data_IF_364782587437
#
_entry.id   IF_364782587437
#
_cell.length_a   1.000
_cell.length_b   1.000
_cell.length_c   1.000
_cell.angle_alpha   90.00
_cell.angle_beta   90.00
_cell.angle_gamma   90.00
#
_symmetry.space_group_name_H-M   'P 1'
#
loop_
_entity.id
_entity.type
_entity.pdbx_description
1 polymer ?
#
# COMPACT_ATOMS: atom_id res chain seq x y z
N UNK A 1 1.53 20.76 -16.05
CA UNK A 1 3.03 19.80 -16.79
C UNK A 1 2.82 18.34 -15.71
N UNK A 2 2.90 17.71 -16.17
CA UNK A 2 2.77 16.35 -16.15
C UNK A 2 4.24 16.02 -15.78
N UNK A 3 4.83 15.59 -14.61
CA UNK A 3 5.72 14.75 -13.92
C UNK A 3 5.47 13.31 -14.06
N UNK A 4 6.74 12.60 -14.59
CA UNK A 4 6.59 11.12 -14.06
C UNK A 4 6.34 10.91 -13.56
N UNK A 5 5.52 9.57 -12.89
CA UNK A 5 5.49 9.15 -11.78
C UNK A 5 6.51 8.29 -11.08
N UNK A 6 7.06 7.65 -11.65
CA UNK A 6 8.52 7.65 -11.26
C UNK A 6 9.12 8.06 -10.28
N UNK A 7 9.19 9.52 -10.66
CA UNK A 7 9.88 10.41 -10.10
C UNK A 7 9.49 11.11 -8.97
N UNK A 8 8.19 11.44 -8.94
CA UNK A 8 7.35 11.21 -7.60
C UNK A 8 6.98 10.35 -6.74
N UNK A 9 7.41 8.67 -7.22
CA UNK A 9 7.24 7.49 -6.27
C UNK A 9 8.79 7.12 -6.22
N UNK A 10 9.51 6.82 -6.93
CA UNK A 10 10.43 6.30 -7.01
C UNK A 10 11.79 7.11 -6.27
N UNK A 11 11.52 6.92 -4.55
CA UNK A 11 13.24 7.80 -4.18
C UNK A 11 12.95 7.07 -2.51
N UNK A 12 14.25 7.37 -1.95
CA UNK A 12 14.48 6.56 -0.54
C UNK A 12 13.48 6.52 0.44
N UNK A 13 12.73 5.54 0.84
CA UNK A 13 12.02 5.63 1.87
C UNK A 13 10.44 5.72 1.78
N UNK A 14 10.28 5.40 0.14
CA UNK A 14 9.38 6.09 0.11
C UNK A 14 8.07 4.86 -0.03
N UNK A 15 8.14 3.68 0.27
CA UNK A 15 7.56 2.33 0.55
C UNK A 15 8.04 1.72 1.63
N UNK A 16 7.48 2.62 2.69
CA UNK A 16 7.34 1.69 3.68
C UNK A 16 6.57 0.17 3.90
N UNK A 17 7.71 -0.79 4.23
CA UNK A 17 6.84 -1.92 4.66
C UNK A 17 6.73 -2.78 5.87
N UNK A 18 5.46 -3.58 6.48
CA UNK A 18 5.27 -3.93 7.78
C UNK A 18 6.13 -5.40 7.19
N UNK A 19 5.67 -5.96 8.48
CA UNK A 19 6.31 -7.56 8.43
C UNK A 19 5.01 -8.32 7.44
N UNK A 20 5.80 -9.03 6.42
CA UNK A 20 5.16 -9.76 5.64
C UNK A 20 4.27 -10.86 6.16
N UNK A 21 2.97 -11.14 5.35
CA UNK A 21 2.32 -12.52 5.94
C UNK A 21 2.28 -13.35 4.99
N UNK A 22 2.76 -15.09 5.12
CA UNK A 22 2.65 -15.35 4.01
C UNK A 22 1.06 -16.07 3.91
N UNK A 23 0.99 -15.90 2.48
CA UNK A 23 0.07 -16.82 2.04
C UNK A 23 -0.99 -18.18 2.46
N UNK A 24 0.22 -19.04 2.70
CA UNK A 24 0.00 -20.21 3.63
C UNK A 24 -0.57 -19.88 4.89
N UNK A 25 -0.32 -18.92 5.27
CA UNK A 25 -0.80 -18.41 6.95
C UNK A 25 -1.98 -17.48 6.73
N UNK A 26 -2.77 -16.91 5.49
CA UNK A 26 -3.34 -15.46 5.83
C UNK A 26 -4.44 -16.11 4.57
N UNK A 27 -4.14 -16.65 3.67
CA UNK A 27 -4.92 -16.68 2.23
C UNK A 27 -4.34 -15.51 1.61
N UNK A 28 -5.05 -15.67 0.55
CA UNK A 28 -5.53 -14.42 -0.34
C UNK A 28 -6.42 -13.14 -0.05
N UNK A 29 -6.57 -12.23 1.32
CA UNK A 29 -7.73 -11.71 1.60
C UNK A 29 -8.39 -11.32 0.12
N UNK A 30 -9.53 -11.06 0.23
CA UNK A 30 -10.53 -10.39 -0.60
C UNK A 30 -11.44 -9.60 -0.44
N UNK A 31 -11.45 -9.79 0.96
CA UNK A 31 -12.38 -8.67 1.67
C UNK A 31 -11.80 -8.22 3.02
N UNK A 32 -12.10 -7.21 3.60
CA UNK A 32 -12.23 -6.88 4.81
C UNK A 32 -11.29 -5.58 5.05
N UNK A 33 -11.34 -4.60 5.98
CA UNK A 33 -11.32 -3.08 6.21
C UNK A 33 -10.18 -2.96 5.69
N UNK A 34 -9.83 -1.63 4.97
CA UNK A 34 -8.51 -1.20 4.75
C UNK A 34 -8.67 0.48 5.42
N UNK A 35 -7.74 0.83 6.50
CA UNK A 35 -7.75 1.66 6.65
C UNK A 35 -6.67 2.71 6.97
N UNK A 36 -6.34 3.89 6.95
CA UNK A 36 -5.18 4.66 7.33
C UNK A 36 -5.70 5.87 7.97
N UNK A 37 -5.45 6.14 9.06
CA UNK A 37 -5.26 7.03 10.05
C UNK A 37 -3.93 8.55 10.26
N UNK A 38 -4.75 9.84 9.92
CA UNK A 38 -3.31 10.43 10.20
C UNK A 38 -3.71 11.29 11.45
N UNK A 39 -2.85 11.66 12.36
CA UNK A 39 -2.83 12.27 13.59
C UNK A 39 -4.33 11.56 14.61
N UNK A 40 -4.70 10.48 14.07
CA UNK A 40 -5.48 9.82 14.64
C UNK A 40 -6.82 10.29 14.20
N UNK A 41 -6.57 11.09 12.54
CA UNK A 41 -8.02 11.22 11.67
C UNK A 41 -8.26 10.09 11.01
N UNK A 42 -9.08 9.82 10.91
CA UNK A 42 -9.03 8.44 9.32
C UNK A 42 -9.43 9.49 8.25
N UNK A 43 -8.00 8.80 7.30
CA UNK A 43 -8.15 9.58 6.07
C UNK A 43 -8.49 8.82 4.94
N UNK A 44 -8.00 7.25 5.00
CA UNK A 44 -8.84 6.02 4.22
C UNK A 44 -9.82 5.50 4.89
N UNK A 45 -10.45 4.50 4.47
CA UNK A 45 -11.65 3.64 5.22
C UNK A 45 -12.16 2.86 3.67
N UNK A 46 -11.43 1.97 3.42
CA UNK A 46 -12.20 0.97 2.78
C UNK A 46 -12.61 -0.16 2.56
N UNK A 47 -12.59 -1.34 1.44
CA UNK A 47 -12.38 -2.45 1.84
C UNK A 47 -11.75 -3.56 0.33
N UNK A 48 -11.23 -4.54 0.87
CA UNK A 48 -10.43 -4.84 -0.54
C UNK A 48 -11.24 -5.37 -0.79
N UNK A 49 -12.73 -5.49 -1.01
CA UNK A 49 -13.71 -5.82 -2.28
C UNK A 49 -13.86 -5.13 -3.24
N UNK A 50 -13.12 -3.79 -2.70
CA UNK A 50 -13.33 -2.67 -3.59
C UNK A 50 -12.29 -2.71 -4.98
N UNK A 51 -11.36 -3.95 -4.56
CA UNK A 51 -10.49 -3.59 -6.21
C UNK A 51 -10.86 -4.53 -7.05
N UNK A 52 -10.43 -3.52 -8.26
CA UNK A 52 -11.10 -4.24 -9.38
C UNK A 52 -10.88 -5.27 -9.75
N UNK A 53 -9.38 -5.54 -9.57
CA UNK A 53 -9.33 -7.18 -9.47
C UNK A 53 -8.86 -7.89 -8.39
N UNK A 54 -9.26 -8.67 -7.59
CA UNK A 54 -8.50 -9.20 -6.68
C UNK A 54 -6.65 -10.00 -6.60
N UNK A 55 -6.29 -10.35 -6.03
CA UNK A 55 -4.94 -10.26 -5.70
C UNK A 55 -4.10 -11.61 -6.58
N UNK A 56 -4.81 -12.47 -6.71
CA UNK A 56 -5.03 -13.44 -8.08
C UNK A 56 -5.22 -13.02 -9.12
N UNK A 57 -5.83 -12.23 -9.43
CA UNK A 57 -5.90 -11.65 -11.04
C UNK A 57 -5.26 -10.70 -10.90
N UNK A 58 -4.53 -10.20 -10.51
CA UNK A 58 -3.58 -9.14 -10.48
C UNK A 58 -1.97 -10.05 -11.12
N UNK A 59 -1.66 -10.94 -10.24
CA UNK A 59 -0.73 -11.68 -10.28
C UNK A 59 -0.48 -12.41 -11.76
N UNK A 60 -1.73 -12.77 -11.62
CA UNK A 60 -2.13 -13.78 -13.53
C UNK A 60 -1.77 -12.43 -14.52
N UNK A 61 -2.36 -11.45 -14.55
CA UNK A 61 -2.28 -10.11 -15.68
C UNK A 61 -0.96 -9.39 -15.74
N UNK A 62 -0.37 -9.75 -14.55
CA UNK A 62 1.50 -9.37 -14.19
C UNK A 62 2.11 -10.16 -15.04
N UNK A 63 1.71 -11.51 -14.78
CA UNK A 63 2.34 -12.79 -15.42
C UNK A 63 2.06 -12.90 -16.72
N UNK A 64 1.41 -12.25 -17.21
CA UNK A 64 1.47 -12.30 -18.98
C UNK A 64 2.21 -11.63 -19.40
N UNK A 65 2.66 -10.13 -18.88
CA UNK A 65 3.45 -9.27 -19.49
C UNK A 65 4.99 -9.46 -19.35
N UNK A 66 5.59 -9.65 -17.70
CA UNK A 66 6.48 -9.84 -17.47
C UNK A 66 6.54 -11.35 -16.43
N UNK A 67 8.01 -11.55 -16.49
CA UNK A 67 8.39 -12.54 -15.77
C UNK A 67 8.24 -12.29 -14.14
N UNK A 68 7.50 -12.57 -12.85
CA UNK A 68 7.49 -12.38 -11.71
C UNK A 68 8.72 -13.84 -11.38
N UNK A 69 9.38 -13.06 -10.06
CA UNK A 69 10.29 -13.67 -9.19
C UNK A 69 10.12 -13.55 -7.80
N UNK A 70 10.50 -14.48 -7.49
CA UNK A 70 10.45 -14.45 -6.04
C UNK A 70 11.17 -12.90 -4.93
N UNK A 71 10.45 -12.13 -4.40
CA UNK A 71 11.08 -11.56 -3.91
C UNK A 71 10.39 -9.76 -4.41
N UNK A 72 9.52 -10.14 -5.91
CA UNK A 72 9.33 -8.98 -6.33
C UNK A 72 7.96 -8.54 -5.33
N UNK A 73 7.76 -7.46 -5.51
CA UNK A 73 6.55 -6.31 -4.85
C UNK A 73 5.57 -6.11 -5.81
N UNK A 74 4.50 -5.63 -5.31
CA UNK A 74 3.47 -5.54 -6.52
C UNK A 74 2.25 -4.48 -5.71
N UNK A 75 2.41 -3.46 -6.11
CA UNK A 75 1.48 -2.06 -5.80
C UNK A 75 0.46 -2.37 -6.51
N UNK A 76 -0.86 -2.51 -5.18
CA UNK A 76 -2.31 -2.80 -5.79
C UNK A 76 -2.87 -1.51 -5.47
N UNK A 77 -2.84 -0.20 -5.52
CA UNK A 77 -2.96 0.76 -5.28
C UNK A 77 -4.07 1.42 -4.05
N UNK A 78 -4.47 1.83 -3.97
CA UNK A 78 -5.43 2.97 -2.65
C UNK A 78 -6.76 3.17 -2.78
N UNK A 79 -7.41 3.42 -1.63
CA UNK A 79 -8.52 3.41 -1.66
C UNK A 79 -8.44 4.96 -2.18
N UNK A 80 -9.71 5.72 -1.90
CA UNK A 80 -10.07 7.09 -1.82
C UNK A 80 -9.67 7.66 -0.88
N UNK A 81 -8.84 9.46 -0.75
CA UNK A 81 -8.57 10.04 0.08
C UNK A 81 -7.53 9.98 0.16
N UNK A 82 -6.60 9.87 -1.10
CA UNK A 82 -5.26 10.39 -1.07
C UNK A 82 -5.05 12.34 -0.59
N UNK A 83 -4.21 12.18 -0.02
CA UNK A 83 -3.67 13.39 0.41
C UNK A 83 -2.40 14.16 0.83
N UNK A 84 -1.94 15.08 1.10
CA UNK A 84 -0.50 15.57 0.85
C UNK A 84 -0.37 15.05 2.21
N UNK A 85 0.73 14.52 2.68
CA UNK A 85 1.36 14.78 4.33
C UNK A 85 2.49 15.35 4.24
N UNK A 86 2.85 15.53 5.40
CA UNK A 86 3.84 16.73 5.99
C UNK A 86 4.92 16.09 7.02
N UNK A 87 5.79 16.75 7.15
CA UNK A 87 7.28 16.40 8.13
C UNK A 87 6.03 15.97 9.80
N UNK A 88 6.66 15.25 10.45
CA UNK A 88 5.88 14.96 11.71
C UNK A 88 4.53 14.18 11.64
N UNK A 89 3.77 14.08 10.74
CA UNK A 89 2.22 13.44 10.51
C UNK A 89 2.93 11.92 11.41
N UNK A 90 1.99 11.48 11.55
CA UNK A 90 1.67 10.03 12.21
C UNK A 90 0.54 9.52 11.65
N UNK A 91 1.37 8.31 10.78
CA UNK A 91 0.42 7.50 9.74
C UNK A 91 0.36 6.13 10.81
N UNK A 92 -0.95 5.55 10.47
CA UNK A 92 -1.58 4.54 11.33
C UNK A 92 -2.08 3.41 9.97
N UNK A 93 -1.70 2.52 9.47
CA UNK A 93 -2.55 1.65 8.70
C UNK A 93 -2.40 0.49 9.46
N UNK A 94 -3.84 0.28 8.85
CA UNK A 94 -4.51 -1.47 8.89
C UNK A 94 -5.27 -1.61 7.96
N UNK A 95 -4.49 -3.18 7.70
CA UNK A 95 -5.65 -4.03 6.80
C UNK A 95 -6.00 -5.64 7.92
N UNK A 96 -7.34 -5.21 7.63
CA UNK A 96 -7.70 -6.71 8.81
C UNK A 96 -7.57 -7.81 8.03
N UNK A 97 -6.75 -8.87 9.11
CA UNK A 97 -6.49 -10.07 8.88
C UNK A 97 -4.96 -10.26 8.19
N UNK A 98 -3.91 -8.82 8.22
CA UNK A 98 -3.09 -8.89 7.77
C UNK A 98 -1.91 -8.24 9.05
N UNK A 99 -2.47 -7.02 8.95
CA UNK A 99 -1.80 -6.12 9.99
C UNK A 99 -1.80 -4.52 10.28
N UNK A 100 -0.81 -4.53 11.08
CA UNK A 100 -1.21 -2.92 11.52
C UNK A 100 0.39 -2.06 10.69
N UNK A 101 0.40 -1.28 10.11
CA UNK A 101 1.92 -0.56 10.23
C UNK A 101 1.82 1.11 10.58
N UNK A 102 2.75 1.69 11.22
CA UNK A 102 2.59 2.82 11.97
C UNK A 102 3.83 3.19 11.00
N UNK A 103 3.76 4.54 10.58
CA UNK A 103 4.99 5.43 10.25
C UNK A 103 4.77 6.66 10.84
N UNK A 104 6.14 7.15 10.51
CA UNK A 104 6.27 8.85 10.94
C UNK A 104 6.95 9.63 10.00
N UNK A 105 6.07 10.09 9.35
CA UNK A 105 6.65 11.30 8.45
C UNK A 105 8.03 12.53 9.02
N UNK A 106 9.04 11.63 8.30
CA UNK A 106 10.88 12.55 9.07
C UNK A 106 10.92 14.12 7.91
N UNK A 107 11.93 14.67 8.21
CA UNK A 107 11.99 15.54 7.81
C UNK A 107 12.58 15.48 6.13
N UNK A 108 12.69 17.05 5.48
CA UNK A 108 12.86 16.45 3.79
C UNK A 108 14.45 16.07 3.77
N UNK A 109 14.64 15.42 2.98
CA UNK A 109 16.13 14.70 2.76
C UNK A 109 16.83 15.65 2.08
N UNK A 110 18.12 16.00 2.72
CA UNK A 110 18.82 17.02 2.05
C UNK A 110 19.38 16.61 0.54
#
# INVERSE_FOLDING_TARGET
>A
MKRPWEIGKAFDASAPCGALQPASKIGHPSKGRIALKANGKVRQDGDLAQMIWNVPEVIVKLSEMVELAAGDIIMTGTPSGVAATVAGDKLECEIEGVGKLTVTIGPPAK
#
